data_IF_073263031944
#
_entry.id   IF_073263031944
#
_cell.length_a   1.000
_cell.length_b   1.000
_cell.length_c   1.000
_cell.angle_alpha   90.00
_cell.angle_beta   90.00
_cell.angle_gamma   90.00
#
_symmetry.space_group_name_H-M   'P 1'
#
loop_
_entity.id
_entity.type
_entity.pdbx_description
1 polymer ?
#
# COMPACT_ATOMS: atom_id res chain seq x y z
N UNK A 1 11.95 -12.93 6.38
CA UNK A 1 12.11 -11.84 6.49
C UNK A 1 12.30 -12.33 8.44
N UNK A 2 12.75 -11.59 9.14
CA UNK A 2 12.73 -12.10 10.59
C UNK A 2 11.38 -11.24 11.43
N UNK A 3 10.90 -12.04 11.88
CA UNK A 3 9.83 -11.69 12.84
C UNK A 3 10.46 -10.39 13.97
N UNK A 4 10.35 -8.94 13.26
CA UNK A 4 9.84 -7.78 13.51
C UNK A 4 8.95 -7.78 15.08
N UNK A 5 10.06 -7.31 16.38
CA UNK A 5 9.46 -7.32 17.73
C UNK A 5 8.29 -6.51 17.75
N UNK A 6 7.42 -6.12 17.41
CA UNK A 6 6.41 -5.07 16.89
C UNK A 6 6.31 -4.28 18.26
N UNK A 7 6.52 -5.51 19.44
CA UNK A 7 5.90 -4.72 20.84
C UNK A 7 6.73 -4.01 21.29
N UNK A 8 7.81 -3.51 21.09
CA UNK A 8 9.20 -2.73 21.33
C UNK A 8 9.20 -1.49 20.85
N UNK A 9 8.15 -1.51 19.84
CA UNK A 9 8.30 0.09 19.20
C UNK A 9 6.84 0.47 19.09
N UNK A 10 6.79 1.88 18.96
CA UNK A 10 5.10 3.00 19.16
C UNK A 10 3.98 2.41 18.00
N UNK A 11 3.05 2.35 18.21
CA UNK A 11 1.92 2.11 17.30
C UNK A 11 2.01 3.16 16.03
N UNK A 12 2.78 4.25 16.36
CA UNK A 12 3.28 4.95 14.57
C UNK A 12 3.83 4.27 14.03
N UNK A 13 5.47 4.16 15.04
CA UNK A 13 6.58 3.10 13.78
C UNK A 13 6.38 2.05 13.32
N UNK A 14 5.32 1.54 14.09
CA UNK A 14 4.89 0.09 13.35
C UNK A 14 3.91 0.11 12.82
N UNK A 15 3.23 1.43 12.31
CA UNK A 15 1.87 1.83 11.37
C UNK A 15 3.18 2.05 9.92
N UNK A 16 3.97 2.96 10.01
CA UNK A 16 5.29 3.78 9.40
C UNK A 16 5.76 2.73 8.61
N UNK A 17 6.24 1.48 9.37
CA UNK A 17 6.71 0.56 8.90
C UNK A 17 5.95 -0.49 8.27
N UNK A 18 4.66 -1.00 8.18
CA UNK A 18 3.83 -1.22 7.44
C UNK A 18 3.55 -1.10 6.28
N UNK A 19 3.58 0.54 6.07
CA UNK A 19 3.30 1.28 4.62
C UNK A 19 4.60 1.03 3.69
N UNK A 20 5.76 1.45 4.43
CA UNK A 20 6.71 0.90 3.86
C UNK A 20 7.34 -0.52 3.15
N UNK A 21 6.55 -1.00 4.16
CA UNK A 21 6.84 -2.17 3.73
C UNK A 21 6.00 -2.94 2.72
N UNK A 22 4.68 -2.65 2.72
CA UNK A 22 4.01 -2.55 1.59
C UNK A 22 4.25 -2.06 -0.12
N UNK A 23 4.47 -0.47 0.27
CA UNK A 23 5.12 0.01 -0.71
C UNK A 23 6.92 -0.23 -1.40
N UNK A 24 7.45 -1.24 0.01
CA UNK A 24 8.56 -1.50 -0.95
C UNK A 24 8.77 -2.62 -1.79
N UNK A 25 7.41 -2.77 -2.54
CA UNK A 25 7.80 -3.88 -3.70
C UNK A 25 7.16 -3.62 -4.83
N UNK A 26 7.96 -3.77 -6.04
CA UNK A 26 7.42 -2.66 -7.35
C UNK A 26 6.05 -3.20 -7.80
N UNK A 27 5.61 -4.28 -7.74
CA UNK A 27 4.79 -5.11 -8.66
C UNK A 27 3.03 -4.08 -7.75
N UNK A 28 3.74 -4.52 -5.99
CA UNK A 28 2.15 -3.23 -5.56
C UNK A 28 2.23 -1.76 -5.80
N UNK A 29 3.29 -1.67 -6.27
CA UNK A 29 3.41 0.17 -6.70
C UNK A 29 2.73 0.26 -8.15
N UNK A 30 2.80 -1.25 -8.81
CA UNK A 30 2.15 -0.62 -9.88
C UNK A 30 0.92 -0.90 -9.82
N UNK A 31 0.16 -1.81 -9.53
CA UNK A 31 -1.01 -1.85 -8.98
C UNK A 31 -1.66 -0.78 -8.77
N UNK A 32 -1.01 -0.10 -7.84
CA UNK A 32 -1.93 1.07 -6.98
C UNK A 32 -1.69 2.44 -7.86
N UNK A 33 -0.63 2.39 -8.51
CA UNK A 33 -0.24 3.61 -10.41
C UNK A 33 -1.65 3.07 -10.97
N UNK A 34 -2.05 2.39 -11.56
CA UNK A 34 -3.11 1.25 -12.57
C UNK A 34 -4.07 1.86 -11.88
N UNK A 35 -4.29 1.49 -10.11
CA UNK A 35 -5.77 1.72 -10.00
C UNK A 35 -6.16 3.16 -9.67
N UNK A 36 -4.94 4.24 -9.74
CA UNK A 36 -5.19 5.24 -9.31
C UNK A 36 -5.58 6.47 -10.74
N UNK A 37 -4.75 5.41 -12.08
CA UNK A 37 -4.79 5.95 -13.35
C UNK A 37 -6.50 5.38 -13.79
N UNK A 38 -6.86 4.41 -13.09
CA UNK A 38 -8.70 4.55 -13.98
C UNK A 38 -9.63 5.38 -13.10
N UNK A 39 -9.09 5.69 -12.03
CA UNK A 39 -10.28 6.17 -10.83
C UNK A 39 -11.71 5.69 -10.93
N UNK A 40 -11.44 4.64 -10.97
CA UNK A 40 -12.95 3.84 -10.46
C UNK A 40 -12.57 2.27 -10.21
N UNK A 41 -13.37 1.25 -9.65
CA UNK A 41 -13.05 0.34 -9.24
C UNK A 41 -12.71 -0.59 -10.11
N UNK A 42 -11.42 -1.61 -10.59
CA UNK A 42 -11.87 -2.55 -11.29
C UNK A 42 -12.17 -4.10 -11.31
N UNK A 43 -13.05 -4.85 -11.96
CA UNK A 43 -13.79 -5.84 -11.92
C UNK A 43 -12.92 -6.82 -13.25
N UNK A 44 -11.67 -7.26 -12.63
CA UNK A 44 -11.22 -8.08 -13.94
C UNK A 44 -9.62 -8.50 -13.66
N UNK A 45 -9.05 -8.92 -15.02
CA UNK A 45 -8.09 -9.80 -15.07
C UNK A 45 -6.61 -8.55 -14.84
N UNK A 46 -6.03 -7.98 -14.00
CA UNK A 46 -4.43 -7.23 -13.66
C UNK A 46 -3.48 -7.85 -14.59
N UNK A 47 -3.76 -9.20 -14.89
CA UNK A 47 -2.74 -10.15 -15.26
C UNK A 47 -1.93 -9.18 -16.67
N UNK A 48 -2.58 -8.69 -17.54
CA UNK A 48 -2.44 -8.22 -18.73
C UNK A 48 -2.10 -6.76 -18.72
N UNK A 49 -2.01 -6.31 -17.53
CA UNK A 49 -1.57 -4.83 -17.28
C UNK A 49 -0.23 -4.62 -16.88
N UNK A 50 0.36 -6.00 -15.53
CA UNK A 50 1.08 -5.85 -15.05
C UNK A 50 2.28 -7.06 -15.37
N UNK A 51 1.52 -7.74 -16.17
CA UNK A 51 2.66 -9.00 -16.58
C UNK A 51 3.09 -10.01 -15.66
N UNK A 52 2.17 -9.92 -14.71
CA UNK A 52 2.03 -11.01 -13.30
C UNK A 52 1.14 -12.02 -13.33
N UNK A 53 1.26 -13.34 -13.28
CA UNK A 53 0.55 -14.54 -13.00
C UNK A 53 -0.74 -14.16 -12.11
N UNK A 54 -2.09 -14.46 -12.12
CA UNK A 54 -2.93 -14.12 -11.64
C UNK A 54 -2.80 -14.68 -9.99
N UNK A 55 -2.40 -15.50 -9.69
CA UNK A 55 -1.91 -15.90 -8.00
C UNK A 55 -1.08 -15.20 -7.19
N UNK A 56 -0.05 -14.41 -8.39
CA UNK A 56 0.96 -13.31 -8.10
C UNK A 56 0.08 -12.36 -7.04
N UNK A 57 -0.86 -11.64 -8.17
CA UNK A 57 -1.55 -10.23 -8.53
C UNK A 57 -2.46 -10.79 -7.31
N UNK A 58 -3.44 -12.04 -7.15
CA UNK A 58 -3.61 -12.11 -5.99
C UNK A 58 -3.43 -12.02 -4.56
N UNK A 59 -2.15 -12.28 -4.77
CA UNK A 59 -1.32 -12.43 -3.24
C UNK A 59 -1.23 -10.74 -3.13
N UNK A 60 -0.49 -9.98 -4.25
CA UNK A 60 -0.63 -8.29 -3.82
C UNK A 60 -2.02 -7.42 -3.52
N UNK A 61 -2.82 -7.87 -3.91
CA UNK A 61 -4.09 -7.43 -3.62
C UNK A 61 -4.54 -7.76 -2.76
N UNK A 62 -4.32 -9.09 -1.66
CA UNK A 62 -4.27 -9.26 -0.34
C UNK A 62 -3.66 -8.34 0.60
N UNK A 63 -2.47 -8.49 0.32
CA UNK A 63 -1.47 -7.73 0.95
C UNK A 63 -2.20 -5.90 1.01
N UNK A 64 -2.13 -5.61 -0.31
CA UNK A 64 -2.72 -4.30 0.43
C UNK A 64 -4.53 -3.54 0.35
N UNK A 65 -4.90 -4.67 0.31
CA UNK A 65 -6.50 -5.07 1.28
C UNK A 65 -5.93 -5.01 2.51
N UNK A 66 -4.95 -5.86 2.79
CA UNK A 66 -5.21 -5.82 4.38
C UNK A 66 -4.73 -4.77 5.53
N UNK A 67 -3.81 -3.92 4.59
CA UNK A 67 -3.21 -2.41 4.72
C UNK A 67 -4.40 -1.38 5.00
N UNK A 68 -5.64 -1.58 4.24
CA UNK A 68 -6.47 -1.07 3.49
C UNK A 68 -6.30 -0.06 2.71
N UNK A 69 -5.05 -0.25 1.82
CA UNK A 69 -4.94 0.93 0.71
C UNK A 69 -6.02 0.38 -0.08
N UNK A 70 -6.74 -0.24 -0.30
CA UNK A 70 -7.57 -0.52 -1.69
C UNK A 70 -8.78 -1.31 -0.64
N UNK A 71 -10.25 -1.19 -1.58
CA UNK A 71 -11.05 -2.12 -1.24
C UNK A 71 -11.24 -3.03 -1.86
N UNK A 72 -12.55 -3.89 -1.93
CA UNK A 72 -12.36 -5.22 -2.73
C UNK A 72 -13.82 -5.33 -2.30
N UNK A 73 -14.50 -5.43 -3.51
CA UNK A 73 -15.85 -5.79 -3.53
C UNK A 73 -16.33 -6.79 -4.28
N UNK A 74 -16.94 -7.76 -3.87
CA UNK A 74 -17.54 -9.10 -4.72
C UNK A 74 -18.87 -8.63 -5.56
N UNK A 75 -18.61 -8.48 -6.74
CA UNK A 75 -19.72 -8.29 -7.79
C UNK A 75 -19.90 -9.27 -8.95
N UNK A 76 -20.76 -10.43 -8.45
CA UNK A 76 -21.07 -11.41 -9.38
C UNK A 76 -20.33 -12.70 -8.76
N UNK A 77 -19.58 -12.66 -10.01
CA UNK A 77 -18.44 -13.83 -10.33
C UNK A 77 -17.25 -13.47 -9.75
N UNK A 78 -17.01 -12.02 -10.00
CA UNK A 78 -15.87 -11.13 -9.66
C UNK A 78 -15.51 -10.10 -8.73
N UNK A 79 -13.88 -10.28 -7.98
CA UNK A 79 -13.67 -9.16 -6.84
C UNK A 79 -13.40 -8.18 -7.96
N UNK A 80 -14.08 -6.69 -7.36
CA UNK A 80 -13.64 -5.26 -7.59
C UNK A 80 -12.72 -5.21 -7.08
N UNK A 81 -11.81 -3.95 -7.36
CA UNK A 81 -10.69 -3.88 -6.50
C UNK A 81 -10.42 -1.92 -6.78
N UNK A 82 -10.20 -1.44 -5.89
CA UNK A 82 -10.32 0.43 -5.67
C UNK A 82 -9.37 0.91 -4.48
N UNK A 83 -8.73 1.97 -5.20
CA UNK A 83 -8.08 2.79 -3.99
C UNK A 83 -9.13 3.09 -2.96
N UNK A 84 -8.64 3.03 -1.24
CA UNK A 84 -9.28 3.52 -0.19
C UNK A 84 -8.85 5.04 -0.17
N UNK A 85 -9.78 6.06 -0.60
CA UNK A 85 -8.83 7.34 -0.56
C UNK A 85 -9.20 7.63 1.14
N UNK A 86 -9.97 7.05 1.70
CA UNK A 86 -9.67 7.32 3.29
C UNK A 86 -8.64 6.84 4.14
N UNK A 87 -8.10 5.60 3.93
CA UNK A 87 -6.78 5.44 4.25
C UNK A 87 -5.54 5.41 3.67
N UNK A 88 -5.55 5.93 2.65
CA UNK A 88 -4.70 6.81 1.52
C UNK A 88 -4.68 7.92 2.27
N UNK A 89 -5.38 8.76 2.70
CA UNK A 89 -5.53 10.33 3.15
C UNK A 89 -4.59 9.97 4.73
N UNK A 90 -5.32 9.18 5.28
CA UNK A 90 -4.22 8.63 6.29
C UNK A 90 -3.15 8.72 6.48
N UNK A 91 -2.83 7.59 5.71
CA UNK A 91 -1.68 7.13 5.21
C UNK A 91 -0.08 8.40 4.62
N UNK A 92 -1.09 9.25 3.86
CA UNK A 92 -0.09 10.23 3.87
C UNK A 92 0.40 11.26 4.35
N UNK A 93 -0.59 11.70 5.46
CA UNK A 93 -0.55 12.52 6.27
C UNK A 93 0.58 12.16 7.49
N UNK A 94 0.18 11.03 7.77
CA UNK A 94 1.07 10.28 8.72
C UNK A 94 2.87 9.85 8.40
N UNK A 95 2.75 9.24 7.10
CA UNK A 95 4.23 9.50 6.26
C UNK A 95 4.85 10.98 5.66
N UNK A 96 4.23 12.15 5.34
CA UNK A 96 4.36 13.35 5.70
C UNK A 96 4.94 13.84 6.58
N UNK A 97 4.76 13.51 8.07
CA UNK A 97 4.22 14.06 9.24
C UNK A 97 6.43 13.40 9.43
N UNK A 98 6.02 12.34 9.13
CA UNK A 98 7.22 11.35 9.60
C UNK A 98 8.47 11.97 8.65
N UNK A 99 8.00 12.22 7.35
CA UNK A 99 9.61 12.58 5.97
C UNK A 99 9.79 13.82 6.68
N UNK A 100 9.21 15.00 7.13
CA UNK A 100 9.03 16.43 7.10
C UNK A 100 9.92 16.59 8.43
N UNK A 101 10.84 16.16 9.30
CA UNK A 101 11.37 15.79 9.89
C UNK A 101 12.93 16.19 9.73
N UNK A 102 12.90 17.69 9.05
CA UNK A 102 14.12 18.52 8.27
C UNK A 102 15.58 18.47 9.15
N UNK A 103 16.01 17.92 9.46
CA UNK A 103 17.40 18.68 9.79
C UNK A 103 17.90 19.91 9.99
N UNK A 104 17.18 21.02 10.38
CA UNK A 104 18.16 22.23 10.10
C UNK A 104 19.66 21.91 10.19
N UNK A 105 20.16 22.16 9.30
CA UNK A 105 21.63 22.57 9.20
C UNK A 105 21.91 23.19 10.37
N UNK A 106 22.62 22.94 11.51
CA UNK A 106 23.53 23.30 12.53
C UNK A 106 24.07 22.17 13.14
N UNK A 107 25.02 22.00 12.65
CA UNK A 107 26.09 21.16 13.37
C UNK A 107 25.15 19.85 13.03
N UNK A 108 25.82 19.07 11.90
CA UNK A 108 26.48 17.51 12.03
C UNK A 108 27.29 16.69 10.90
N UNK A 109 28.82 16.50 11.96
CA UNK A 109 29.69 16.02 11.38
C UNK A 109 30.13 15.77 9.80
#
# INVERSE_FOLDING_TARGET
MGLSKTEIFTEEQNEISQYAKVLGNPARVAILQHLFKINTCICGDLVSEIGLAQPTISQHLKELKNLGLIKGNVEGTSVCYCIDAEKWTEMKLLMTQFLNQDISAKECC
#
